data_IF_779995719024
#
_entry.id   IF_779995719024
#
_cell.length_a   1.000
_cell.length_b   1.000
_cell.length_c   1.000
_cell.angle_alpha   90.00
_cell.angle_beta   90.00
_cell.angle_gamma   90.00
#
_symmetry.space_group_name_H-M   'P 1'
#
loop_
_entity.id
_entity.type
_entity.pdbx_description
1 polymer ?
#
# COMPACT_ATOMS: atom_id res chain seq x y z
N UNK A 1 -19.39 -60.78 9.31
CA UNK A 1 -18.99 -61.73 10.72
C UNK A 1 -18.06 -60.29 11.46
N UNK A 2 -18.74 -60.06 12.29
CA UNK A 2 -18.20 -59.09 13.36
C UNK A 2 -17.08 -59.13 14.12
N UNK A 3 -16.00 -58.40 14.96
CA UNK A 3 -15.40 -58.82 15.61
C UNK A 3 -15.82 -57.29 16.54
N UNK A 4 -15.47 -57.82 18.11
CA UNK A 4 -15.40 -56.43 18.86
C UNK A 4 -13.90 -56.81 19.64
N UNK A 5 -13.62 -56.02 20.48
CA UNK A 5 -12.50 -56.10 21.37
C UNK A 5 -12.86 -54.97 22.36
N UNK A 6 -12.24 -55.20 23.78
CA UNK A 6 -12.40 -54.17 24.85
C UNK A 6 -11.77 -54.51 25.57
N UNK A 7 -10.85 -53.44 26.19
CA UNK A 7 -9.79 -53.76 27.17
C UNK A 7 -10.43 -52.78 28.31
N UNK A 8 -10.68 -52.81 29.62
CA UNK A 8 -10.83 -52.58 30.69
C UNK A 8 -9.74 -51.52 31.64
N UNK A 9 -8.11 -52.08 31.03
CA UNK A 9 -7.12 -51.58 31.52
C UNK A 9 -6.44 -50.98 30.47
N UNK A 10 -5.08 -50.90 30.37
CA UNK A 10 -3.90 -50.14 30.00
C UNK A 10 -3.84 -51.45 28.37
N UNK A 11 -3.77 -50.74 27.25
CA UNK A 11 -3.09 -51.25 26.11
C UNK A 11 -2.17 -51.21 25.74
N UNK A 12 -0.82 -51.86 25.30
CA UNK A 12 0.15 -52.11 24.60
C UNK A 12 0.36 -52.55 23.53
N UNK A 13 1.00 -52.08 22.11
CA UNK A 13 1.05 -52.92 21.25
C UNK A 13 2.65 -52.48 21.00
N UNK A 14 3.51 -53.26 20.50
CA UNK A 14 4.74 -52.59 19.94
C UNK A 14 4.95 -53.81 18.19
N UNK A 15 5.32 -52.86 17.40
CA UNK A 15 5.84 -53.66 16.18
C UNK A 15 7.26 -53.17 15.93
N UNK A 16 8.12 -53.97 16.00
CA UNK A 16 9.34 -53.95 15.36
C UNK A 16 9.97 -54.04 13.57
N UNK A 17 8.77 -53.90 12.82
CA UNK A 17 9.08 -53.58 11.42
C UNK A 17 7.96 -52.56 11.01
N UNK A 18 6.89 -53.51 10.14
CA UNK A 18 5.80 -52.22 9.15
C UNK A 18 4.53 -52.92 10.43
N UNK A 19 3.84 -51.77 10.27
CA UNK A 19 2.48 -52.06 10.34
C UNK A 19 1.51 -51.11 9.22
N UNK A 20 0.65 -51.71 8.69
CA UNK A 20 -0.01 -51.43 7.90
C UNK A 20 -1.50 -51.96 8.12
N UNK A 21 -2.85 -50.89 7.74
CA UNK A 21 -3.75 -51.12 8.07
C UNK A 21 -4.55 -50.62 6.89
N UNK A 22 -5.46 -51.23 6.48
CA UNK A 22 -6.60 -51.07 4.92
C UNK A 22 -7.71 -50.91 5.84
N UNK A 23 -8.66 -49.92 5.57
CA UNK A 23 -9.91 -50.16 5.97
C UNK A 23 -10.99 -49.38 4.75
N UNK A 24 -11.71 -50.16 4.42
CA UNK A 24 -12.41 -50.31 3.11
C UNK A 24 -13.38 -49.36 3.13
N UNK A 25 -14.58 -49.03 3.77
CA UNK A 25 -15.40 -47.54 4.14
C UNK A 25 -14.96 -47.18 5.42
N UNK A 26 -14.82 -46.91 6.24
CA UNK A 26 -15.03 -45.72 7.09
C UNK A 26 -14.15 -46.22 8.65
N UNK A 27 -12.91 -45.23 9.33
CA UNK A 27 -12.96 -45.56 10.54
C UNK A 27 -12.77 -44.47 11.37
N UNK A 28 -13.48 -44.42 12.62
CA UNK A 28 -13.75 -43.61 13.41
C UNK A 28 -12.98 -43.73 14.72
N UNK A 29 -12.37 -42.78 15.26
CA UNK A 29 -11.74 -42.92 16.43
C UNK A 29 -11.91 -41.39 17.69
N UNK A 30 -12.03 -41.96 18.70
CA UNK A 30 -12.74 -40.57 19.81
C UNK A 30 -11.85 -41.09 21.07
N UNK A 31 -10.93 -40.05 21.47
CA UNK A 31 -9.74 -39.90 22.12
C UNK A 31 -10.75 -39.22 23.42
N UNK A 32 -10.86 -39.95 24.54
CA UNK A 32 -11.54 -38.95 25.83
C UNK A 32 -10.44 -38.39 26.41
N UNK A 33 -8.97 -38.20 26.37
CA UNK A 33 -7.99 -37.46 27.17
C UNK A 33 -7.01 -36.94 26.08
N UNK A 34 -5.92 -37.16 26.08
CA UNK A 34 -4.97 -36.30 25.60
C UNK A 34 -4.21 -37.45 24.06
N UNK A 35 -3.99 -37.33 23.13
CA UNK A 35 -3.87 -37.73 21.80
C UNK A 35 -2.14 -37.34 21.59
N UNK A 36 -1.32 -37.96 21.53
CA UNK A 36 0.38 -37.59 21.58
C UNK A 36 0.48 -38.62 20.30
N UNK A 37 1.06 -38.11 19.40
CA UNK A 37 2.03 -38.36 17.83
C UNK A 37 3.07 -37.91 17.59
N UNK A 38 3.84 -39.07 18.39
CA UNK A 38 5.22 -38.79 17.67
C UNK A 38 6.14 -39.56 16.64
N UNK A 39 6.61 -39.19 15.36
CA UNK A 39 7.63 -39.33 14.20
C UNK A 39 8.75 -38.63 13.72
N UNK A 40 9.57 -39.86 13.70
CA UNK A 40 10.72 -39.30 14.30
C UNK A 40 11.58 -39.03 12.81
N UNK A 41 10.64 -39.62 11.65
CA UNK A 41 11.71 -39.51 9.89
C UNK A 41 10.67 -38.69 9.40
N UNK A 42 9.36 -38.63 8.81
CA UNK A 42 8.21 -37.95 8.32
C UNK A 42 6.87 -38.52 8.52
N UNK A 43 5.81 -37.63 8.49
CA UNK A 43 4.56 -38.16 8.76
C UNK A 43 3.77 -37.23 7.09
N UNK A 44 3.28 -37.81 6.16
CA UNK A 44 2.38 -37.88 5.33
C UNK A 44 0.85 -37.43 5.55
N UNK A 45 0.27 -37.17 5.17
CA UNK A 45 -1.34 -37.31 4.82
C UNK A 45 -1.76 -36.51 3.99
N UNK A 46 -2.55 -37.48 3.32
CA UNK A 46 -2.99 -37.41 1.98
C UNK A 46 -4.92 -37.40 1.98
N UNK A 47 -5.46 -36.62 1.55
CA UNK A 47 -7.05 -36.57 1.53
C UNK A 47 -7.51 -36.12 -0.10
N UNK A 48 -8.42 -37.59 -0.36
CA UNK A 48 -9.01 -37.23 -1.86
C UNK A 48 -10.59 -36.23 -1.92
N UNK A 49 -10.66 -35.84 -0.56
CA UNK A 49 -11.70 -35.06 -0.93
C UNK A 49 -12.02 -33.87 0.15
N UNK A 50 -12.10 -34.00 1.29
CA UNK A 50 -11.91 -32.98 2.25
C UNK A 50 -11.35 -32.66 3.44
N UNK A 51 -10.53 -31.58 3.70
CA UNK A 51 -10.12 -32.15 5.77
C UNK A 51 -10.33 -30.60 6.37
N UNK A 52 -10.91 -31.25 7.30
CA UNK A 52 -11.22 -30.09 8.88
C UNK A 52 -10.80 -30.17 9.86
N UNK A 53 -9.85 -29.18 10.29
CA UNK A 53 -9.68 -29.46 11.66
C UNK A 53 -10.13 -28.20 12.63
N UNK A 54 -10.89 -28.71 13.57
CA UNK A 54 -11.48 -28.08 14.42
C UNK A 54 -10.47 -27.65 16.14
N UNK A 55 -10.75 -26.61 16.58
CA UNK A 55 -9.56 -26.21 17.52
C UNK A 55 -10.69 -25.50 18.60
N UNK A 56 -10.67 -26.26 20.17
CA UNK A 56 -11.52 -25.60 20.74
C UNK A 56 -10.89 -24.67 21.81
N UNK A 57 -9.17 -24.73 21.99
CA UNK A 57 -8.61 -23.81 22.81
C UNK A 57 -7.72 -23.45 22.09
N UNK A 58 -6.71 -23.90 21.64
CA UNK A 58 -5.64 -23.10 20.87
C UNK A 58 -4.92 -23.97 19.92
N UNK A 59 -4.19 -23.55 18.72
CA UNK A 59 -3.40 -23.69 17.92
C UNK A 59 -1.81 -23.15 17.53
N UNK A 60 -0.87 -23.92 17.70
CA UNK A 60 0.65 -23.59 17.58
C UNK A 60 1.27 -24.79 16.77
N UNK A 61 1.55 -24.17 15.55
CA UNK A 61 2.63 -24.55 14.60
C UNK A 61 4.18 -24.03 14.86
N UNK A 62 4.82 -24.71 14.85
CA UNK A 62 6.24 -24.49 14.83
C UNK A 62 7.24 -24.89 13.98
N UNK A 63 7.55 -24.30 12.64
CA UNK A 63 8.76 -25.12 11.87
C UNK A 63 9.83 -24.92 11.66
N UNK A 64 11.13 -25.72 12.12
CA UNK A 64 12.46 -24.83 11.93
C UNK A 64 12.94 -24.97 11.13
N UNK A 65 12.79 -25.12 9.67
CA UNK A 65 13.28 -24.96 8.51
C UNK A 65 12.79 -23.78 7.08
N UNK A 66 11.30 -24.80 6.80
CA UNK A 66 10.47 -23.83 5.74
C UNK A 66 9.20 -24.32 5.43
N UNK A 67 8.57 -23.47 5.36
CA UNK A 67 6.63 -24.19 5.22
C UNK A 67 6.59 -23.44 3.94
N UNK A 68 5.71 -24.28 2.81
CA UNK A 68 5.09 -23.70 1.68
C UNK A 68 3.45 -24.18 1.85
N UNK A 69 3.09 -23.70 0.96
CA UNK A 69 1.60 -24.17 0.90
C UNK A 69 1.15 -23.74 -0.30
N UNK A 70 0.30 -23.90 -1.18
CA UNK A 70 -0.16 -24.16 -2.60
C UNK A 70 -1.45 -24.30 -2.49
N UNK A 71 -2.33 -23.47 -2.87
CA UNK A 71 -3.84 -22.96 -2.97
C UNK A 71 -4.43 -23.27 -4.41
N UNK A 72 -5.07 -24.83 -5.04
CA UNK A 72 -5.41 -24.73 -5.93
C UNK A 72 -6.49 -23.32 -6.90
N UNK A 73 -7.32 -23.14 -5.74
CA UNK A 73 -8.24 -22.28 -6.00
C UNK A 73 -8.20 -21.43 -5.21
N UNK A 74 -9.29 -20.54 -4.21
CA UNK A 74 -9.22 -19.65 -3.40
C UNK A 74 -9.07 -20.40 -2.12
N UNK A 75 -8.20 -19.03 -1.30
CA UNK A 75 -7.81 -18.95 -0.06
C UNK A 75 -8.36 -17.92 0.66
N UNK A 76 -9.36 -18.33 1.99
CA UNK A 76 -10.28 -16.90 2.69
C UNK A 76 -9.37 -17.44 4.07
N UNK A 77 -8.98 -16.35 4.75
CA UNK A 77 -9.05 -16.23 6.21
C UNK A 77 -9.06 -15.13 7.01
N UNK A 78 -10.24 -15.52 8.05
CA UNK A 78 -10.82 -14.73 8.59
C UNK A 78 -9.75 -14.77 10.24
N UNK A 79 -9.91 -13.28 10.98
CA UNK A 79 -9.46 -13.38 12.45
C UNK A 79 -10.75 -12.43 13.15
N UNK A 80 -10.86 -13.23 13.89
CA UNK A 80 -12.02 -12.57 15.25
C UNK A 80 -11.11 -11.30 15.78
N UNK A 81 -10.02 -11.67 15.97
CA UNK A 81 -9.12 -10.87 16.91
C UNK A 81 -7.85 -10.30 16.25
N UNK A 82 -6.71 -10.17 16.70
CA UNK A 82 -5.53 -9.54 16.20
C UNK A 82 -4.83 -10.17 15.28
N UNK A 83 -4.04 -9.80 14.45
CA UNK A 83 -3.29 -10.02 13.37
C UNK A 83 -1.82 -9.77 13.95
N UNK A 84 -0.68 -10.32 13.80
CA UNK A 84 0.55 -9.30 14.34
C UNK A 84 1.57 -10.90 13.58
N UNK A 85 2.19 -10.01 12.29
CA UNK A 85 3.03 -11.07 11.29
C UNK A 85 4.05 -10.23 11.71
N UNK A 86 5.54 -10.99 11.91
CA UNK A 86 6.98 -10.13 12.14
C UNK A 86 7.87 -11.13 11.18
N UNK A 87 8.35 -10.50 9.99
CA UNK A 87 9.12 -11.09 9.18
C UNK A 87 10.92 -10.48 9.07
N UNK A 88 11.79 -11.12 9.27
CA UNK A 88 12.87 -10.68 10.30
C UNK A 88 14.27 -10.76 8.62
N UNK A 89 13.70 -11.17 7.63
CA UNK A 89 14.44 -10.53 6.26
C UNK A 89 13.83 -9.84 5.39
N UNK A 90 13.02 -10.76 3.98
CA UNK A 90 12.65 -9.97 2.63
C UNK A 90 10.90 -10.18 2.45
N UNK A 91 10.65 -9.73 2.77
CA UNK A 91 8.89 -9.97 2.13
C UNK A 91 8.92 -9.43 0.54
N UNK A 92 8.49 -10.08 -0.09
CA UNK A 92 7.91 -10.05 -1.56
C UNK A 92 6.50 -10.98 -1.76
N UNK A 93 5.31 -9.50 -2.02
CA UNK A 93 4.31 -10.36 -2.57
C UNK A 93 4.02 -9.29 -4.16
N UNK A 94 3.53 -10.92 -4.65
CA UNK A 94 3.40 -10.37 -6.19
C UNK A 94 1.56 -10.81 -6.51
N UNK A 95 1.26 -10.02 -7.18
CA UNK A 95 -0.68 -9.71 -7.23
C UNK A 95 -1.06 -9.89 -8.71
N UNK A 96 -1.16 -11.43 -8.84
CA UNK A 96 -1.94 -11.50 -10.75
C UNK A 96 -3.03 -10.65 -11.02
N UNK A 97 -3.35 -10.20 -9.90
CA UNK A 97 -4.56 -8.78 -10.11
C UNK A 97 -4.72 -8.04 -9.24
N UNK A 98 -5.92 -7.62 -9.03
CA UNK A 98 -6.52 -6.51 -8.46
C UNK A 98 -5.38 -6.59 -7.08
N UNK A 99 -5.15 -6.00 -5.81
CA UNK A 99 -4.79 -5.62 -4.43
C UNK A 99 -5.66 -4.15 -3.95
N UNK A 100 -7.02 -4.76 -3.02
CA UNK A 100 -7.59 -3.82 -2.50
C UNK A 100 -7.11 -3.95 -1.20
N UNK A 101 -7.35 -2.93 0.00
CA UNK A 101 -7.23 -2.54 1.10
C UNK A 101 -7.92 -1.50 1.63
N UNK A 102 -8.88 -1.96 2.43
CA UNK A 102 -9.83 -1.07 3.40
C UNK A 102 -8.88 -0.91 5.23
N UNK A 103 -9.15 -0.27 5.60
CA UNK A 103 -8.64 0.27 6.70
C UNK A 103 -9.17 1.62 7.54
N UNK A 104 -10.60 0.84 8.44
CA UNK A 104 -11.15 1.25 9.03
C UNK A 104 -10.93 2.69 10.32
N UNK A 105 -9.90 2.37 10.64
CA UNK A 105 -9.00 3.08 11.92
C UNK A 105 -7.87 3.57 11.02
N UNK A 106 -6.33 3.86 11.99
CA UNK A 106 -5.02 4.02 10.74
C UNK A 106 -4.60 3.14 10.40
N UNK A 107 -4.02 3.87 9.14
CA UNK A 107 -2.43 3.21 8.02
C UNK A 107 -1.40 4.26 8.48
N UNK A 108 -0.80 3.57 9.30
CA UNK A 108 0.51 4.01 9.41
C UNK A 108 1.96 3.17 8.68
N UNK A 109 2.78 3.67 7.84
CA UNK A 109 3.62 3.37 7.08
C UNK A 109 4.79 3.87 7.70
N UNK A 110 6.11 3.10 8.03
CA UNK A 110 7.13 3.96 8.57
C UNK A 110 8.55 3.20 7.74
N UNK A 111 9.14 3.63 7.16
CA UNK A 111 10.67 2.63 6.50
C UNK A 111 11.45 3.74 6.64
N UNK A 112 13.07 3.02 7.11
CA UNK A 112 13.78 3.98 7.14
C UNK A 112 14.54 3.72 6.34
N UNK A 113 14.99 3.55 4.93
CA UNK A 113 15.22 3.98 3.70
C UNK A 113 14.57 4.79 2.85
N UNK A 114 14.22 3.57 2.03
CA UNK A 114 13.02 4.61 0.81
C UNK A 114 11.73 3.71 0.54
N UNK A 115 11.13 4.30 0.07
CA UNK A 115 9.66 3.90 -0.23
C UNK A 115 9.50 4.96 -1.91
N UNK A 116 9.28 3.83 -3.03
CA UNK A 116 9.24 3.63 -4.09
C UNK A 116 7.79 3.70 -5.12
N UNK A 117 6.87 4.09 -5.28
CA UNK A 117 5.76 3.99 -5.96
C UNK A 117 5.66 4.14 -7.25
N UNK A 118 5.08 3.77 -8.14
CA UNK A 118 4.93 3.57 -9.27
C UNK A 118 3.62 3.09 -10.09
N UNK A 119 2.96 3.91 -11.00
CA UNK A 119 2.12 3.86 -11.17
C UNK A 119 2.47 4.46 -12.73
N UNK A 120 1.27 2.94 -14.03
CA UNK A 120 1.20 3.33 -15.16
C UNK A 120 0.46 3.70 -15.82
N UNK A 121 -0.49 4.06 -14.83
CA UNK A 121 -1.55 5.17 -15.60
C UNK A 121 -2.22 6.15 -14.83
N UNK A 122 -2.58 5.70 -13.39
CA UNK A 122 -2.68 6.98 -12.56
C UNK A 122 -2.81 6.58 -11.21
N UNK A 123 -2.39 7.50 -10.52
CA UNK A 123 -1.92 7.75 -8.77
C UNK A 123 -2.97 8.82 -8.54
N UNK A 124 -4.24 8.96 -7.64
CA UNK A 124 -4.82 9.53 -7.02
C UNK A 124 -4.65 9.25 -5.35
N UNK A 125 -4.19 10.73 -4.65
CA UNK A 125 -4.15 10.78 -3.38
C UNK A 125 -5.20 11.87 -2.75
N UNK A 126 -6.33 11.61 -2.16
CA UNK A 126 -7.65 12.36 -1.38
C UNK A 126 -7.96 12.07 -0.20
N UNK A 127 -8.07 12.85 0.48
CA UNK A 127 -8.03 13.11 2.03
C UNK A 127 -9.20 13.96 1.96
N UNK A 128 -9.86 13.82 3.15
CA UNK A 128 -11.25 14.93 3.63
C UNK A 128 -10.79 15.86 4.58
N UNK A 129 -9.39 15.29 5.05
CA UNK A 129 -8.46 16.38 5.96
C UNK A 129 -7.51 17.05 5.19
N UNK A 130 -6.44 17.20 6.35
CA UNK A 130 -5.42 18.15 5.78
C UNK A 130 -4.40 16.81 5.00
N UNK A 131 -3.98 17.34 3.70
CA UNK A 131 -2.71 16.81 3.09
C UNK A 131 -1.07 17.11 3.34
N UNK A 132 -0.43 16.79 4.22
CA UNK A 132 1.11 17.67 4.34
C UNK A 132 2.00 16.08 3.63
N UNK A 133 2.73 17.24 2.74
CA UNK A 133 4.02 16.64 2.43
C UNK A 133 5.29 17.56 3.10
N UNK A 134 5.98 17.13 3.89
CA UNK A 134 7.17 17.43 4.55
C UNK A 134 8.95 16.80 3.82
N UNK A 135 9.77 17.40 3.53
CA UNK A 135 11.12 17.42 3.32
C UNK A 135 11.86 18.02 3.88
N UNK A 136 13.21 17.56 4.31
CA UNK A 136 14.16 17.97 5.49
C UNK A 136 15.31 18.51 4.54
N UNK A 137 15.28 17.94 3.14
CA UNK A 137 16.13 18.14 2.40
C UNK A 137 15.87 19.07 0.95
N UNK A 138 15.10 18.36 -0.03
CA UNK A 138 14.66 18.70 -1.49
C UNK A 138 12.64 18.23 -1.33
N UNK A 139 11.97 18.82 -2.01
CA UNK A 139 10.81 18.66 -2.33
C UNK A 139 10.73 18.75 -4.29
N UNK A 140 9.97 17.96 -5.49
CA UNK A 140 10.85 17.99 -6.30
C UNK A 140 9.18 17.51 -7.11
N UNK A 141 8.29 18.31 -7.91
CA UNK A 141 7.20 17.92 -8.92
C UNK A 141 7.69 17.94 -10.30
N UNK A 142 7.83 17.33 -11.02
CA UNK A 142 7.85 17.04 -12.37
C UNK A 142 6.58 16.38 -13.46
N UNK A 143 6.09 17.47 -14.54
CA UNK A 143 5.18 16.88 -15.18
C UNK A 143 5.73 17.46 -16.56
N UNK A 144 5.37 16.31 -17.93
CA UNK A 144 5.88 16.84 -19.52
C UNK A 144 4.54 17.73 -20.14
N UNK A 145 3.16 17.54 -19.13
CA UNK A 145 2.24 18.27 -19.83
C UNK A 145 1.79 19.16 -18.64
N UNK A 146 0.76 19.53 -17.58
CA UNK A 146 0.22 20.33 -17.07
C UNK A 146 0.48 20.07 -15.26
N UNK A 147 0.73 20.82 -14.71
CA UNK A 147 0.90 21.10 -13.54
C UNK A 147 -0.31 22.19 -12.86
N UNK A 148 -1.19 21.99 -12.14
CA UNK A 148 -2.20 22.93 -11.58
C UNK A 148 -2.54 22.79 -10.35
N UNK A 149 -2.79 24.00 -9.79
CA UNK A 149 -3.02 23.75 -7.69
C UNK A 149 -4.09 25.25 -8.26
N UNK A 150 -5.27 24.44 -7.49
CA UNK A 150 -6.55 24.97 -7.20
C UNK A 150 -7.14 25.19 -5.63
N UNK A 151 -6.67 26.53 -5.04
CA UNK A 151 -7.39 26.34 -3.51
C UNK A 151 -7.58 27.76 -3.55
N UNK A 152 -8.54 28.18 -2.34
CA UNK A 152 -9.19 29.70 -2.25
C UNK A 152 -7.72 30.39 -1.50
N UNK A 153 -6.50 29.74 -1.53
CA UNK A 153 -5.35 30.16 -1.52
C UNK A 153 -4.09 29.86 -1.46
N UNK A 154 -3.43 30.20 -1.97
CA UNK A 154 -2.15 29.42 -2.50
C UNK A 154 -0.95 30.30 -1.74
N UNK A 155 -0.04 30.24 -0.85
CA UNK A 155 1.14 30.56 -0.23
C UNK A 155 2.42 29.90 -0.84
N UNK A 156 3.38 30.66 -1.35
CA UNK A 156 4.44 30.57 -1.68
C UNK A 156 5.97 31.42 -0.74
N UNK A 157 6.40 30.67 -0.03
CA UNK A 157 7.41 31.38 0.51
C UNK A 157 9.33 30.70 0.56
N UNK A 158 9.91 31.65 -0.03
CA UNK A 158 11.34 31.38 0.21
C UNK A 158 12.15 32.02 0.80
N UNK A 159 13.13 31.69 1.19
CA UNK A 159 14.14 32.21 2.74
C UNK A 159 15.30 33.28 1.71
N UNK A 160 15.57 32.65 0.53
CA UNK A 160 16.43 33.36 -0.09
C UNK A 160 15.56 33.59 -1.27
N UNK A 161 15.96 32.84 -2.56
CA UNK A 161 15.68 32.81 -4.17
C UNK A 161 14.28 32.40 -4.53
N UNK A 162 13.49 33.36 -5.07
CA UNK A 162 12.06 32.51 -5.57
C UNK A 162 12.06 32.61 -6.87
N UNK A 163 12.79 31.69 -8.22
CA UNK A 163 12.42 31.77 -9.02
C UNK A 163 11.48 31.14 -9.94
N UNK A 164 10.95 32.19 -11.11
CA UNK A 164 9.96 31.15 -11.87
C UNK A 164 10.12 31.50 -13.40
N UNK A 165 10.40 30.08 -13.93
CA UNK A 165 11.39 30.28 -15.46
C UNK A 165 10.15 29.75 -16.47
N UNK A 166 9.47 30.75 -17.49
CA UNK A 166 8.72 30.03 -18.36
C UNK A 166 9.02 30.53 -19.92
N UNK A 167 9.21 29.31 -21.08
CA UNK A 167 9.82 29.61 -21.91
C UNK A 167 9.18 30.07 -23.31
N UNK A 168 7.68 30.87 -22.35
CA UNK A 168 6.88 31.51 -23.77
C UNK A 168 6.33 32.58 -23.11
N UNK A 169 5.59 32.62 -21.85
CA UNK A 169 5.14 33.99 -20.79
C UNK A 169 4.79 33.82 -19.87
N UNK A 170 4.48 34.65 -18.75
CA UNK A 170 4.28 34.67 -17.20
C UNK A 170 3.18 35.62 -17.41
N UNK A 171 1.94 35.19 -16.83
CA UNK A 171 0.38 35.65 -16.62
C UNK A 171 0.21 35.67 -15.35
N UNK A 172 0.57 36.91 -14.39
CA UNK A 172 -1.02 37.02 -13.18
C UNK A 172 -1.98 37.85 -13.05
N UNK A 173 -2.42 37.07 -12.78
CA UNK A 173 -4.05 37.99 -13.08
C UNK A 173 -4.77 38.02 -12.21
N UNK A 174 -5.38 39.01 -11.91
CA UNK A 174 -5.80 39.98 -10.12
C UNK A 174 -7.39 40.28 -10.96
N UNK A 175 -8.37 39.80 -11.43
CA UNK A 175 -10.23 40.12 -11.98
C UNK A 175 -9.30 41.02 -13.24
N UNK A 176 -9.35 41.56 -13.38
CA UNK A 176 -9.11 42.86 -14.55
C UNK A 176 -7.86 43.49 -14.68
N UNK A 177 -6.90 43.39 -13.44
CA UNK A 177 -5.53 43.96 -13.28
C UNK A 177 -4.97 42.42 -14.19
N UNK A 178 -3.80 42.80 -14.52
CA UNK A 178 -2.88 41.84 -15.17
C UNK A 178 -1.22 42.26 -15.10
N UNK A 179 -0.78 41.33 -15.24
CA UNK A 179 1.03 41.56 -15.32
C UNK A 179 1.26 40.48 -16.24
N UNK A 180 1.68 41.17 -17.09
CA UNK A 180 2.13 39.84 -18.67
C UNK A 180 3.68 40.14 -18.87
N UNK A 181 3.95 38.82 -19.08
CA UNK A 181 5.38 39.19 -19.54
C UNK A 181 5.87 37.73 -20.48
N UNK A 182 6.68 38.28 -21.92
CA UNK A 182 7.17 37.61 -23.09
C UNK A 182 8.19 37.38 -23.09
N UNK A 183 9.48 37.09 -24.33
CA UNK A 183 10.75 37.46 -24.35
C UNK A 183 11.18 38.90 -24.87
N UNK A 184 9.78 39.87 -25.02
CA UNK A 184 10.33 40.95 -26.12
C UNK A 184 9.02 41.88 -25.85
N UNK A 185 8.39 41.66 -24.57
CA UNK A 185 7.43 42.69 -24.23
C UNK A 185 7.29 42.68 -22.70
N UNK A 186 6.85 43.56 -21.41
CA UNK A 186 6.50 43.28 -20.43
C UNK A 186 4.97 44.61 -20.41
N UNK A 187 4.09 43.93 -20.28
CA UNK A 187 2.53 44.94 -19.73
C UNK A 187 2.13 44.82 -18.29
N UNK A 188 1.84 45.99 -17.95
CA UNK A 188 1.17 46.05 -16.99
C UNK A 188 -0.55 46.68 -17.16
N UNK A 189 -1.44 46.14 -16.57
CA UNK A 189 -2.82 46.70 -17.04
C UNK A 189 -3.35 47.64 -15.40
N UNK A 190 -3.93 48.26 -15.22
CA UNK A 190 -4.81 48.51 -13.90
C UNK A 190 -5.58 49.64 -13.78
N UNK A 191 -6.75 49.18 -13.73
CA UNK A 191 -7.43 50.89 -13.13
C UNK A 191 -7.79 51.67 -14.67
N UNK A 192 -7.88 50.82 -15.62
CA UNK A 192 -7.85 51.69 -17.43
C UNK A 192 -6.84 51.86 -18.12
N UNK A 193 -5.93 51.90 -17.42
CA UNK A 193 -4.16 51.99 -17.56
C UNK A 193 -3.49 51.35 -18.14
N UNK A 194 -2.85 50.77 -19.12
CA UNK A 194 -2.04 50.05 -19.85
C UNK A 194 -0.77 50.38 -20.17
N UNK A 195 0.24 50.12 -19.04
CA UNK A 195 1.88 49.62 -19.67
C UNK A 195 2.38 49.24 -20.34
N UNK A 196 3.30 49.58 -21.35
CA UNK A 196 3.68 48.92 -22.23
C UNK A 196 5.37 48.89 -22.35
N UNK A 197 6.80 47.61 -22.10
CA UNK A 197 7.68 47.96 -22.23
C UNK A 197 7.98 46.95 -23.32
N UNK A 198 8.77 47.09 -24.26
CA UNK A 198 8.59 46.54 -25.22
C UNK A 198 10.29 47.25 -26.10
N UNK A 199 10.99 46.64 -27.56
CA UNK A 199 11.79 47.12 -27.95
C UNK A 199 11.83 49.03 -28.38
N UNK A 200 10.82 49.25 -28.23
CA UNK A 200 10.69 50.65 -28.52
C UNK A 200 10.81 51.46 -27.56
N UNK A 201 10.59 51.11 -26.71
CA UNK A 201 10.74 52.08 -25.28
C UNK A 201 9.97 51.43 -24.73
N UNK A 202 9.13 52.75 -23.68
CA UNK A 202 8.21 52.90 -22.55
C UNK A 202 6.76 53.06 -23.17
N UNK A 203 5.75 52.97 -23.12
CA UNK A 203 4.78 53.66 -23.69
C UNK A 203 3.33 53.25 -22.31
N UNK A 204 2.86 54.67 -22.20
CA UNK A 204 1.47 54.59 -21.13
C UNK A 204 0.46 55.00 -22.17
N UNK A 205 -0.47 53.91 -22.04
CA UNK A 205 -1.88 54.59 -22.27
C UNK A 205 -3.15 54.37 -21.37
N UNK A 206 -4.22 55.76 -21.86
CA UNK A 206 -5.15 55.65 -20.29
C UNK A 206 -4.60 56.26 -19.40
N UNK A 207 -3.20 56.99 -19.05
CA UNK A 207 -2.71 57.26 -18.01
C UNK A 207 -2.00 58.52 -18.32
N UNK A 208 -0.91 58.96 -17.56
CA UNK A 208 -0.51 60.02 -17.57
C UNK A 208 1.22 59.55 -16.64
N UNK A 209 2.19 60.19 -17.50
CA UNK A 209 3.68 59.89 -16.40
C UNK A 209 4.07 61.05 -16.28
N UNK A 210 4.31 61.21 -14.99
CA UNK A 210 4.49 62.11 -14.19
C UNK A 210 6.07 62.27 -13.51
N UNK A 211 7.27 62.92 -13.89
CA UNK A 211 8.51 63.33 -13.47
C UNK A 211 8.57 64.07 -11.81
N UNK A 212 8.95 63.58 -10.96
CA UNK A 212 8.73 64.04 -9.82
C UNK A 212 10.04 64.45 -9.63
#
# INVERSE_FOLDING_TARGET
>A
NNKESQVEGTYNERIKKIHTQTIDLAKIVSIGGEYNTNVALSKDTIVGLSHTLNIGASNKLRVAKKSSEYVGEDKEVEIGGNLNTSIKQDESRNVGGNKREVVEGEYHLQVQDSINIESTNETTLRTKGNLLLTSNASMGLETDENATFIADNILSEATSDYAINAGNAINLKINETVIYATSDTIIFKAGGVEVVIDSKGLVVKGGEVKAE
#
